data_IF_427799438697
#
_entry.id   IF_427799438697
#
_cell.length_a   1.000
_cell.length_b   1.000
_cell.length_c   1.000
_cell.angle_alpha   90.00
_cell.angle_beta   90.00
_cell.angle_gamma   90.00
#
_symmetry.space_group_name_H-M   'P 1'
#
loop_
_entity.id
_entity.type
_entity.pdbx_description
1 polymer ?
#
# COMPACT_ATOMS: atom_id res chain seq x y z
N UNK A 1 15.22 9.93 5.26
CA UNK A 1 14.36 9.51 3.96
C UNK A 1 13.19 8.80 4.49
N UNK A 2 12.11 8.91 4.21
CA UNK A 2 10.70 8.60 4.00
C UNK A 2 10.32 7.48 3.55
N UNK A 3 10.10 6.41 4.41
CA UNK A 3 9.81 5.02 3.95
C UNK A 3 8.81 4.52 4.21
N UNK A 4 7.93 3.45 3.91
CA UNK A 4 6.52 2.45 4.12
C UNK A 4 7.22 1.09 3.35
N UNK A 5 6.36 0.02 4.22
CA UNK A 5 6.28 -1.46 3.60
C UNK A 5 4.86 -1.30 2.81
N UNK A 6 4.99 -2.27 1.26
CA UNK A 6 3.64 -2.01 0.76
C UNK A 6 3.91 -3.68 -0.39
N UNK A 7 2.64 -3.69 -0.37
CA UNK A 7 2.74 -4.64 -1.60
C UNK A 7 2.84 -3.84 -2.90
N UNK A 8 3.75 -4.45 -3.56
CA UNK A 8 4.37 -4.29 -5.02
C UNK A 8 3.67 -4.92 -6.11
N UNK A 9 2.43 -3.81 -6.93
CA UNK A 9 2.25 -4.68 -8.42
C UNK A 9 2.86 -4.93 -9.54
N UNK A 10 2.74 -6.02 -9.95
CA UNK A 10 3.92 -6.13 -11.18
C UNK A 10 2.63 -5.32 -12.45
N UNK A 11 3.29 -5.38 -14.00
CA UNK A 11 2.79 -5.10 -14.90
C UNK A 11 1.41 -5.33 -14.81
N UNK A 12 0.98 -6.53 -15.09
CA UNK A 12 -0.25 -7.41 -15.26
C UNK A 12 -1.69 -6.54 -14.25
N UNK A 13 -0.55 -6.48 -12.99
CA UNK A 13 -1.99 -6.10 -12.20
C UNK A 13 -2.45 -4.14 -12.50
N UNK A 14 -0.76 -3.74 -12.56
CA UNK A 14 -1.00 -2.51 -12.81
C UNK A 14 -1.81 -1.73 -13.99
N UNK A 15 -2.15 -3.03 -15.11
CA UNK A 15 -3.05 -2.28 -16.22
C UNK A 15 -4.18 -2.90 -15.35
N UNK A 16 -4.54 -3.66 -15.01
CA UNK A 16 -5.76 -4.05 -13.84
C UNK A 16 -6.36 -2.73 -12.65
N UNK A 17 -5.66 -2.15 -12.06
CA UNK A 17 -5.53 -1.18 -11.36
C UNK A 17 -5.84 0.16 -12.32
N UNK A 18 -4.91 0.26 -13.29
CA UNK A 18 -5.18 1.48 -14.36
C UNK A 18 -6.37 1.58 -14.92
N UNK A 19 -7.03 0.78 -15.23
CA UNK A 19 -8.85 -0.07 -15.61
C UNK A 19 -9.48 0.38 -14.64
N UNK A 20 -9.34 0.03 -13.45
CA UNK A 20 -10.62 0.61 -12.53
C UNK A 20 -9.97 2.33 -11.94
N UNK A 21 -9.34 2.69 -11.92
CA UNK A 21 -8.89 4.13 -12.07
C UNK A 21 -9.69 4.95 -13.19
N UNK A 22 -9.46 4.56 -14.33
CA UNK A 22 -9.96 5.03 -15.50
C UNK A 22 -11.50 5.01 -15.36
N UNK A 23 -12.08 4.17 -15.10
CA UNK A 23 -13.69 3.95 -14.74
C UNK A 23 -14.62 5.00 -13.87
N UNK A 24 -13.38 5.24 -12.72
CA UNK A 24 -13.79 6.65 -11.94
C UNK A 24 -14.06 7.94 -12.70
N UNK A 25 -15.53 8.52 -12.12
CA UNK A 25 -15.74 9.52 -12.81
C UNK A 25 -15.18 10.74 -11.33
N UNK A 26 -14.37 11.44 -11.91
CA UNK A 26 -13.42 12.49 -11.08
C UNK A 26 -14.11 13.75 -11.08
N UNK A 27 -14.46 14.76 -10.25
CA UNK A 27 -14.70 16.07 -10.88
C UNK A 27 -13.81 17.66 -10.31
N UNK A 28 -13.55 18.58 -10.73
CA UNK A 28 -12.67 19.39 -10.04
C UNK A 28 -11.23 19.05 -10.48
N UNK A 29 -10.48 19.32 -9.56
CA UNK A 29 -8.96 19.53 -9.81
C UNK A 29 -8.36 18.07 -9.10
N UNK A 30 -9.34 17.26 -9.26
CA UNK A 30 -8.65 15.84 -8.60
C UNK A 30 -7.80 14.97 -9.72
N UNK A 31 -7.07 14.32 -9.29
CA UNK A 31 -5.85 14.16 -9.62
C UNK A 31 -5.74 12.27 -9.37
N UNK A 32 -5.37 11.58 -10.68
CA UNK A 32 -4.98 9.92 -10.61
C UNK A 32 -3.92 9.91 -10.28
N UNK A 33 -3.75 9.20 -9.73
CA UNK A 33 -2.49 8.56 -8.96
C UNK A 33 -1.12 8.11 -10.28
N UNK A 34 -0.17 8.06 -10.53
CA UNK A 34 0.58 7.54 -11.33
C UNK A 34 0.57 6.04 -11.54
N UNK A 35 0.96 5.51 -12.58
CA UNK A 35 0.34 4.08 -12.65
C UNK A 35 2.10 3.49 -11.70
N UNK A 36 2.61 4.52 -12.02
CA UNK A 36 4.21 3.44 -11.13
C UNK A 36 3.72 3.69 -9.88
N UNK A 37 3.23 4.28 -9.46
CA UNK A 37 2.77 4.47 -7.44
C UNK A 37 1.90 3.62 -6.94
N UNK A 38 0.89 2.61 -8.31
CA UNK A 38 0.06 1.93 -7.22
C UNK A 38 1.00 0.77 -6.23
N UNK A 39 -0.13 0.75 -5.22
CA UNK A 39 0.31 -0.06 -4.36
C UNK A 39 -0.53 -0.25 -2.66
N UNK A 40 -0.11 -1.30 -2.80
CA UNK A 40 -1.42 -1.45 -0.90
C UNK A 40 -0.38 -1.00 0.30
N UNK A 41 -0.21 -0.30 1.15
CA UNK A 41 0.27 0.22 2.01
C UNK A 41 0.00 -1.03 3.59
N UNK A 42 1.31 -1.49 3.63
CA UNK A 42 1.45 -2.47 5.00
C UNK A 42 1.35 -1.87 5.81
N UNK A 43 2.61 -0.98 5.88
CA UNK A 43 3.05 0.17 7.37
C UNK A 43 3.57 1.77 7.01
N UNK A 44 3.31 2.52 7.30
CA UNK A 44 4.04 4.03 6.99
C UNK A 44 4.61 3.62 8.36
N UNK A 45 6.38 4.32 8.02
CA UNK A 45 7.04 4.13 9.01
C UNK A 45 7.96 5.61 9.07
N UNK A 46 7.29 6.57 8.37
CA UNK A 46 7.98 7.99 8.05
C UNK A 46 9.76 8.39 7.79
N UNK A 47 9.98 9.55 8.38
CA UNK A 47 11.19 9.29 8.62
C UNK A 47 12.25 8.39 9.14
N UNK A 48 13.24 7.80 8.72
CA UNK A 48 14.37 7.08 9.13
C UNK A 48 15.51 7.42 8.38
N UNK A 49 16.26 6.99 9.17
CA UNK A 49 17.63 6.89 9.23
C UNK A 49 18.76 6.25 9.00
N UNK A 50 19.51 6.18 8.71
CA UNK A 50 20.94 5.24 7.32
C UNK A 50 21.06 3.86 8.35
N UNK A 51 21.16 4.54 9.57
CA UNK A 51 20.92 2.92 10.66
C UNK A 51 20.16 2.57 11.18
N UNK A 52 18.86 2.77 11.23
CA UNK A 52 17.35 2.16 11.23
C UNK A 52 17.02 1.58 10.08
N UNK A 53 17.66 1.90 8.65
CA UNK A 53 17.07 1.23 7.15
C UNK A 53 17.66 -0.61 7.74
N UNK A 54 18.81 -0.45 8.33
CA UNK A 54 19.30 -2.05 8.24
C UNK A 54 18.29 -2.95 9.24
N UNK A 55 18.01 -1.98 10.39
CA UNK A 55 16.20 -2.79 11.19
C UNK A 55 15.60 -3.22 10.51
N UNK A 56 15.11 -2.41 9.49
CA UNK A 56 13.82 -2.51 9.19
C UNK A 56 14.05 -3.13 7.63
N UNK A 57 15.38 -3.56 7.25
CA UNK A 57 15.58 -4.42 6.14
C UNK A 57 15.89 -5.89 6.84
N UNK A 58 16.00 -6.11 8.08
CA UNK A 58 16.21 -7.46 8.72
C UNK A 58 14.31 -7.77 9.52
N UNK A 59 13.91 -6.95 10.00
CA UNK A 59 12.07 -6.80 10.02
C UNK A 59 11.80 -7.80 8.69
N UNK A 60 12.00 -7.26 7.38
CA UNK A 60 11.59 -7.79 5.85
C UNK A 60 11.88 -9.13 6.15
N UNK A 61 13.39 -9.21 5.97
CA UNK A 61 13.47 -10.90 5.96
C UNK A 61 13.37 -11.84 6.22
N UNK A 62 12.68 -11.27 8.17
CA UNK A 62 12.30 -11.99 9.09
C UNK A 62 10.68 -12.91 8.68
N UNK A 63 9.99 -11.97 7.92
CA UNK A 63 8.64 -12.21 7.68
C UNK A 63 8.13 -14.08 7.26
N UNK A 64 7.67 -14.43 7.43
CA UNK A 64 6.78 -15.83 7.23
C UNK A 64 5.41 -15.82 6.49
N UNK A 65 5.13 -15.43 5.69
CA UNK A 65 3.45 -15.44 5.48
C UNK A 65 3.30 -15.92 3.81
N UNK A 66 2.05 -16.43 4.08
CA UNK A 66 2.26 -17.30 2.09
C UNK A 66 1.83 -15.90 1.23
N UNK A 67 2.43 -16.08 -0.08
CA UNK A 67 1.55 -15.65 -1.16
C UNK A 67 -0.21 -15.44 -0.70
N UNK A 68 -0.65 -14.37 -1.45
CA UNK A 68 -2.59 -14.53 -1.57
C UNK A 68 -3.05 -14.20 -2.52
N UNK A 69 -4.26 -14.39 -3.00
CA UNK A 69 -5.03 -13.74 -3.84
C UNK A 69 -5.70 -12.58 -2.98
N UNK A 70 -5.62 -11.24 -3.63
CA UNK A 70 -6.47 -10.32 -3.15
C UNK A 70 -7.73 -9.77 -4.29
N UNK A 71 -8.74 -9.75 -3.99
CA UNK A 71 -9.97 -9.18 -4.74
C UNK A 71 -10.39 -8.33 -4.47
N UNK A 72 -10.05 -7.29 -5.29
CA UNK A 72 -10.66 -5.77 -5.29
C UNK A 72 -11.73 -5.84 -5.88
N UNK A 73 -12.95 -4.92 -4.89
CA UNK A 73 -14.04 -5.66 -6.03
C UNK A 73 -15.17 -4.29 -5.24
N UNK A 74 -14.73 -2.84 -5.04
CA UNK A 74 -15.21 -2.03 -4.55
C UNK A 74 -14.25 -0.71 -4.29
N UNK A 75 -14.77 0.12 -4.74
CA UNK A 75 -14.66 1.97 -4.69
C UNK A 75 -15.05 2.49 -3.28
N UNK A 76 -14.55 3.12 -2.79
CA UNK A 76 -14.38 4.23 -1.36
C UNK A 76 -14.24 5.47 -1.89
N UNK A 77 -14.67 6.13 -0.69
CA UNK A 77 -14.33 7.31 -0.51
C UNK A 77 -14.17 7.86 0.78
N UNK A 78 -12.79 8.45 0.77
CA UNK A 78 -12.25 9.00 2.24
C UNK A 78 -12.21 10.44 2.20
N UNK A 79 -13.01 11.12 2.86
CA UNK A 79 -13.37 12.54 2.67
C UNK A 79 -12.21 13.35 3.64
N UNK A 80 -11.89 12.64 4.58
CA UNK A 80 -10.21 13.31 5.65
C UNK A 80 -9.39 13.28 4.76
N UNK A 81 -9.05 12.79 3.91
CA UNK A 81 -7.36 12.09 2.65
C UNK A 81 -7.88 13.24 1.48
N UNK A 82 -8.94 13.14 1.45
CA UNK A 82 -9.39 13.27 0.17
C UNK A 82 -8.78 12.62 -1.10
N UNK A 83 -9.29 11.18 -1.00
CA UNK A 83 -8.42 9.43 -1.40
C UNK A 83 -9.57 9.38 -2.34
N UNK A 84 -9.80 8.92 -3.54
CA UNK A 84 -11.08 7.45 -3.81
C UNK A 84 -9.59 6.80 -4.02
N UNK A 85 -10.49 5.32 -3.62
CA UNK A 85 -9.79 4.07 -3.34
C UNK A 85 -10.51 2.89 -4.20
N UNK A 86 -9.61 1.91 -4.68
CA UNK A 86 -10.30 0.65 -4.37
C UNK A 86 -10.13 -0.33 -3.05
N UNK A 87 -11.23 -0.80 -2.79
CA UNK A 87 -10.80 -1.67 -1.70
C UNK A 87 -10.94 -3.17 -2.14
N UNK A 88 -10.69 -3.84 -1.15
CA UNK A 88 -11.24 -5.48 -0.88
C UNK A 88 -11.44 -5.79 0.47
N UNK A 89 -13.18 -5.44 0.12
CA UNK A 89 -14.00 -6.06 1.38
C UNK A 89 -13.67 -6.59 2.19
N UNK A 90 -13.07 -8.08 1.69
CA UNK A 90 -12.69 -8.99 2.55
C UNK A 90 -10.93 -9.42 2.39
N UNK A 91 -9.62 -9.17 3.43
CA UNK A 91 -8.37 -9.29 3.58
C UNK A 91 -8.43 -11.01 3.32
N UNK A 92 -7.62 -11.34 2.86
CA UNK A 92 -6.63 -12.19 2.98
C UNK A 92 -6.38 -12.97 4.16
N UNK A 93 -6.42 -14.36 4.47
CA UNK A 93 -5.81 -14.66 6.02
C UNK A 93 -4.04 -14.05 6.14
N UNK A 94 -3.77 -14.54 4.83
CA UNK A 94 -2.22 -14.67 4.70
C UNK A 94 -1.99 -13.15 4.65
N UNK A 95 -2.61 -12.17 3.96
CA UNK A 95 -2.33 -11.32 4.40
C UNK A 95 -2.35 -10.61 5.54
N UNK A 96 -3.51 -10.46 6.05
CA UNK A 96 -3.38 -10.37 7.43
C UNK A 96 -2.39 -10.76 9.01
N UNK A 97 -2.01 -12.18 8.36
CA UNK A 97 -0.71 -12.64 8.82
C UNK A 97 0.40 -11.98 8.36
N UNK A 98 0.97 -11.32 7.31
CA UNK A 98 1.38 -10.74 6.87
C UNK A 98 1.98 -9.30 7.94
N UNK A 99 0.85 -8.74 7.68
CA UNK A 99 0.72 -7.44 8.68
C UNK A 99 0.72 -7.15 10.05
N UNK A 100 0.28 -8.67 10.39
CA UNK A 100 0.29 -8.53 12.17
C UNK A 100 1.64 -8.68 12.49
N UNK A 101 2.08 -10.04 11.67
CA UNK A 101 3.77 -10.37 11.83
C UNK A 101 4.84 -8.75 11.62
N UNK A 102 4.58 -8.23 11.09
CA UNK A 102 5.51 -6.75 10.03
C UNK A 102 4.83 -5.93 11.22
N UNK A 103 3.66 -5.85 11.87
CA UNK A 103 3.27 -5.11 12.81
C UNK A 103 4.06 -5.20 14.18
N UNK A 104 3.75 -6.60 14.47
CA UNK A 104 4.82 -7.14 15.74
C UNK A 104 6.03 -6.57 16.12
N UNK A 105 6.55 -7.10 14.93
CA UNK A 105 8.38 -6.95 14.90
C UNK A 105 9.00 -5.36 14.69
N UNK A 106 7.84 -4.46 14.33
CA UNK A 106 8.21 -2.89 14.05
C UNK A 106 7.40 -2.44 15.40
N UNK A 107 6.99 -3.09 16.42
CA UNK A 107 6.67 -2.55 17.90
C UNK A 107 7.65 -3.28 18.63
N UNK A 108 8.20 -4.25 18.36
CA UNK A 108 9.24 -5.26 19.19
C UNK A 108 10.60 -4.04 19.26
N UNK A 109 10.96 -3.44 18.21
CA UNK A 109 11.82 -2.73 17.81
C UNK A 109 11.85 -0.84 17.54
N UNK A 110 10.33 -0.94 18.49
CA UNK A 110 9.73 0.10 18.08
C UNK A 110 10.92 1.58 18.64
N UNK A 111 11.81 1.35 20.19
CA UNK A 111 12.72 2.43 20.87
C UNK A 111 14.06 2.48 19.94
N UNK A 112 14.48 1.52 19.00
CA UNK A 112 15.49 1.38 18.22
C UNK A 112 15.09 2.29 17.25
N UNK A 113 13.89 2.80 16.37
CA UNK A 113 12.94 3.28 15.17
C UNK A 113 12.47 4.12 15.69
N UNK A 114 12.38 4.56 16.82
CA UNK A 114 11.81 5.90 17.02
C UNK A 114 10.42 6.34 16.11
N UNK A 115 9.87 5.09 15.89
CA UNK A 115 8.31 5.04 15.39
C UNK A 115 7.49 5.14 16.47
N UNK A 116 6.41 6.26 15.55
CA UNK A 116 5.27 6.02 16.67
C UNK A 116 4.67 4.87 16.20
N UNK A 117 3.39 4.76 17.15
CA UNK A 117 2.73 3.47 16.85
C UNK A 117 1.74 3.37 15.89
N UNK A 118 1.87 2.44 15.02
CA UNK A 118 0.95 2.17 14.17
C UNK A 118 -0.34 1.66 14.57
N UNK A 119 -1.32 2.64 14.45
CA UNK A 119 -2.41 2.04 15.37
C UNK A 119 -3.65 1.97 14.15
N UNK A 120 -4.09 1.95 13.24
CA UNK A 120 -4.73 1.76 12.11
C UNK A 120 -4.83 0.28 12.06
N UNK A 121 -6.12 -0.63 11.98
CA UNK A 121 -6.54 -1.70 11.50
C UNK A 121 -5.96 -1.88 9.90
N UNK A 122 -5.86 -3.23 9.44
CA UNK A 122 -5.65 -3.68 8.14
C UNK A 122 -6.51 -3.32 7.50
N UNK A 123 -6.46 -1.53 6.35
CA UNK A 123 -7.85 -1.72 5.34
C UNK A 123 -6.66 -1.83 3.77
N UNK A 124 -7.20 -2.96 3.27
CA UNK A 124 -6.76 -3.32 2.17
C UNK A 124 -7.36 -2.15 0.91
N UNK A 125 -6.50 -1.90 0.49
CA UNK A 125 -6.84 -0.17 -0.29
C UNK A 125 -6.04 -0.20 -1.47
N UNK A 126 -6.13 0.09 -2.60
CA UNK A 126 -5.21 1.11 -3.12
C UNK A 126 -5.75 2.24 -3.69
N UNK A 127 -4.70 3.61 -3.19
CA UNK A 127 -5.36 4.70 -3.94
C UNK A 127 -5.32 5.26 -5.25
N UNK A 128 -6.13 5.81 -5.81
CA UNK A 128 -6.26 5.57 -7.55
C UNK A 128 -6.59 7.08 -7.58
N UNK A 129 -6.76 7.88 -7.11
CA UNK A 129 -6.62 9.26 -6.68
C UNK A 129 -6.71 10.22 -5.73
N UNK A 130 -6.10 11.28 -5.69
CA UNK A 130 -6.21 12.07 -4.84
C UNK A 130 -6.72 13.64 -5.24
N UNK A 131 -6.88 14.88 -3.97
CA UNK A 131 -7.32 15.98 -4.29
C UNK A 131 -8.70 15.65 -4.53
N UNK A 132 -9.33 14.76 -4.39
CA UNK A 132 -11.12 14.25 -4.56
C UNK A 132 -11.64 15.34 -3.89
N UNK A 133 -11.68 16.47 -3.51
CA UNK A 133 -12.91 17.78 -3.06
C UNK A 133 -13.89 17.39 -2.84
N UNK A 134 -14.52 16.59 -4.08
CA UNK A 134 -16.11 15.93 -4.09
C UNK A 134 -16.07 14.98 -4.10
N UNK A 135 -17.25 14.02 -3.51
CA UNK A 135 -17.63 12.77 -3.46
C UNK A 135 -17.47 11.86 -4.54
N UNK A 136 -16.61 11.21 -5.41
CA UNK A 136 -17.05 10.87 -6.38
C UNK A 136 -18.43 10.28 -6.70
N UNK A 137 -19.18 10.10 -7.61
CA UNK A 137 -20.63 9.04 -8.03
C UNK A 137 -19.63 7.78 -8.30
N UNK A 138 -19.39 7.10 -6.99
CA UNK A 138 -18.99 5.43 -6.98
C UNK A 138 -20.04 4.47 -7.77
N UNK A 139 -20.15 4.21 -8.48
CA UNK A 139 -20.28 3.19 -9.75
C UNK A 139 -20.08 1.49 -8.73
N UNK A 140 -20.49 0.87 -9.23
CA UNK A 140 -20.32 -0.59 -8.95
C UNK A 140 -18.87 -1.01 -10.15
N UNK A 141 -17.74 -1.76 -9.34
CA UNK A 141 -16.86 -1.96 -9.70
C UNK A 141 -16.25 -3.46 -10.56
N UNK A 142 -16.25 -3.62 -11.63
CA UNK A 142 -15.60 -4.90 -11.90
C UNK A 142 -14.87 -5.35 -11.00
N UNK A 143 -14.74 -6.27 -10.29
CA UNK A 143 -13.88 -6.80 -9.60
C UNK A 143 -12.64 -7.44 -10.10
N UNK A 144 -10.99 -7.24 -10.15
CA UNK A 144 -10.11 -7.78 -10.15
C UNK A 144 -9.07 -8.38 -9.31
N UNK A 145 -8.68 -8.96 -9.82
CA UNK A 145 -7.29 -9.93 -8.88
C UNK A 145 -5.85 -9.21 -8.96
N UNK A 146 -5.33 -9.47 -7.78
CA UNK A 146 -3.90 -9.69 -7.53
C UNK A 146 -3.48 -10.53 -6.52
N UNK A 147 -2.34 -11.23 -7.55
CA UNK A 147 -1.36 -12.33 -6.68
C UNK A 147 -0.53 -11.72 -6.14
N UNK A 148 -0.81 -11.42 -5.29
CA UNK A 148 0.56 -10.59 -4.13
C UNK A 148 1.43 -12.02 -4.08
N UNK A 149 2.94 -11.77 -4.31
CA UNK A 149 3.96 -13.00 -4.26
C UNK A 149 5.00 -12.64 -3.43
N UNK A 150 4.84 -10.91 -3.26
CA UNK A 150 6.66 -10.61 -2.21
C UNK A 150 5.45 -9.22 -1.92
N UNK A 151 6.56 -8.73 -1.02
CA UNK A 151 6.12 -6.79 -0.42
C UNK A 151 7.68 -6.84 -0.37
N UNK A 152 7.63 -5.23 -0.54
CA UNK A 152 8.98 -4.74 -0.48
C UNK A 152 8.80 -3.03 0.37
N UNK A 153 9.61 -3.10 0.40
CA UNK A 153 10.65 -1.75 1.31
C UNK A 153 10.19 -0.50 -0.05
N UNK A 154 9.55 0.61 0.24
CA UNK A 154 9.71 1.89 -0.33
C UNK A 154 9.97 2.92 0.02
N UNK A 155 10.81 3.52 -0.48
CA UNK A 155 11.74 5.51 -0.23
C UNK A 155 10.25 6.19 -1.08
N UNK A 156 9.62 7.02 -0.53
CA UNK A 156 8.62 7.88 -0.91
C UNK A 156 9.97 9.48 -0.67
N UNK A 157 10.02 9.95 -1.72
CA UNK A 157 10.52 11.12 -1.56
C UNK A 157 8.98 12.60 -2.38
N UNK A 158 8.67 13.06 -1.63
CA UNK A 158 8.15 14.34 -1.46
C UNK A 158 8.16 15.55 -1.78
N UNK A 159 9.59 15.78 -2.28
CA UNK A 159 10.06 17.25 -2.33
C UNK A 159 9.83 17.86 -3.82
N UNK A 160 9.28 17.10 -4.42
CA UNK A 160 8.99 17.40 -5.77
C UNK A 160 7.48 17.63 -6.03
N UNK A 161 6.58 18.24 -7.49
CA UNK A 161 5.31 18.20 -7.76
C UNK A 161 4.08 16.92 -7.36
N UNK A 162 5.32 16.01 -7.77
CA UNK A 162 4.88 14.65 -7.51
C UNK A 162 5.61 13.49 -6.70
N UNK A 163 4.77 12.64 -5.77
CA UNK A 163 5.63 11.94 -5.16
C UNK A 163 6.13 10.79 -6.27
N UNK A 164 7.40 10.13 -5.94
CA UNK A 164 8.65 9.59 -6.49
C UNK A 164 8.66 8.63 -5.39
N UNK A 165 8.22 7.32 -6.18
CA UNK A 165 8.29 6.04 -5.21
C UNK A 165 9.73 4.94 -5.34
N UNK A 166 10.31 4.65 -5.08
CA UNK A 166 11.11 3.89 -5.18
C UNK A 166 11.51 2.70 -4.35
N UNK A 167 11.59 1.48 -4.96
CA UNK A 167 11.87 -0.20 -4.07
C UNK A 167 13.20 -0.08 -3.73
N UNK A 168 13.04 0.32 -2.41
CA UNK A 168 14.83 -0.02 -1.19
C UNK A 168 15.14 -1.33 -1.39
N UNK A 169 13.88 -2.25 -0.77
CA UNK A 169 14.51 -4.00 -0.97
C UNK A 169 12.62 -4.84 -1.02
N UNK A 170 13.29 -5.93 -1.64
CA UNK A 170 12.07 -7.38 -1.30
C UNK A 170 11.91 -8.37 -1.36
N UNK A 171 10.98 -8.64 -0.61
CA UNK A 171 11.27 -10.01 -0.20
C UNK A 171 10.13 -10.83 -1.06
N UNK A 172 9.77 -12.46 -0.93
CA UNK A 172 9.25 -13.43 -1.47
C UNK A 172 8.69 -13.47 -0.59
N UNK A 173 6.85 -13.69 -0.32
CA UNK A 173 6.33 -14.56 0.21
C UNK A 173 6.20 -16.20 -0.04
N UNK A 174 6.24 -16.91 0.68
CA UNK A 174 5.86 -18.35 0.93
C UNK A 174 4.98 -19.01 -0.89
N UNK A 175 5.43 -20.28 -1.03
CA UNK A 175 4.57 -20.56 -1.94
C UNK A 175 4.24 -21.96 -1.08
N UNK A 176 2.66 -21.80 -1.13
CA UNK A 176 2.30 -22.87 -0.56
C UNK A 176 2.15 -24.04 -2.05
#
# INVERSE_FOLDING_TARGET
MRLFFALWPDADTRAQIANAAAALRLAGDAQRVPRENYHVTLAFLGEVTTSQLAVLQQIGRGQRAAGCTITFNAYDYWPRHQVAVAIAREAPAALTLLWTQLHRDLVLHQAALNLKRPHSPLRTHITLARKVAQAPVLQAMSPFHWNARSFSLIRSDTSGPRSVYTVVDTWQLLYE
#
